data_IF_027818733268
#
_entry.id   IF_027818733268
#
_cell.length_a   1.000
_cell.length_b   1.000
_cell.length_c   1.000
_cell.angle_alpha   90.00
_cell.angle_beta   90.00
_cell.angle_gamma   90.00
#
_symmetry.space_group_name_H-M   'P 1'
#
loop_
_entity.id
_entity.type
_entity.pdbx_description
1 polymer ?
#
# COMPACT_ATOMS: atom_id res chain seq x y z
N UNK A 1 -86.55 36.72 22.34
CA UNK A 1 -85.49 37.45 22.11
C UNK A 1 -84.66 36.63 20.91
N UNK A 2 -84.27 37.26 19.59
CA UNK A 2 -84.13 36.84 18.64
C UNK A 2 -82.12 36.49 18.50
N UNK A 3 -82.11 35.63 18.50
CA UNK A 3 -80.10 35.45 18.09
C UNK A 3 -80.45 35.18 16.68
N UNK A 4 -79.35 35.88 15.60
CA UNK A 4 -78.82 36.26 14.87
C UNK A 4 -77.22 35.15 15.27
N UNK A 5 -76.95 34.55 13.98
CA UNK A 5 -75.63 33.81 13.97
C UNK A 5 -75.14 33.81 12.66
N UNK A 6 -74.13 34.15 12.34
CA UNK A 6 -73.44 34.43 10.94
C UNK A 6 -72.68 33.22 10.30
N UNK A 7 -72.80 32.71 8.75
CA UNK A 7 -71.92 31.58 8.22
C UNK A 7 -70.80 32.60 8.03
N UNK A 8 -69.45 31.58 8.63
CA UNK A 8 -68.27 32.14 8.05
C UNK A 8 -67.72 31.21 6.83
N UNK A 9 -67.32 31.90 6.32
CA UNK A 9 -66.76 31.29 4.95
C UNK A 9 -65.68 30.74 4.86
N UNK A 10 -65.46 29.33 4.40
CA UNK A 10 -63.81 28.75 4.51
C UNK A 10 -63.10 29.32 2.98
N UNK A 11 -61.87 29.89 3.11
CA UNK A 11 -61.13 29.86 1.56
C UNK A 11 -60.02 28.87 2.06
N UNK A 12 -60.44 28.00 0.90
CA UNK A 12 -59.19 26.94 0.81
C UNK A 12 -58.49 27.05 0.12
N UNK A 13 -57.20 27.07 0.26
CA UNK A 13 -55.58 27.25 -0.57
C UNK A 13 -55.11 26.04 -1.33
N UNK A 14 -54.25 26.36 -2.25
CA UNK A 14 -54.27 25.16 -3.20
C UNK A 14 -52.87 25.07 -2.88
N UNK A 15 -52.43 23.42 -2.92
CA UNK A 15 -51.20 22.96 -2.40
C UNK A 15 -50.01 22.79 -3.86
N UNK A 16 -49.22 23.78 -3.75
CA UNK A 16 -48.37 23.60 -5.09
C UNK A 16 -47.58 22.34 -4.40
N UNK A 17 -47.05 21.24 -5.07
CA UNK A 17 -45.90 19.98 -5.73
C UNK A 17 -45.12 20.77 -6.09
N UNK A 18 -44.01 21.66 -5.29
CA UNK A 18 -41.93 21.49 -6.42
C UNK A 18 -41.61 20.07 -6.34
N UNK A 19 -41.48 19.63 -7.89
CA UNK A 19 -40.75 18.96 -8.43
C UNK A 19 -39.18 19.08 -8.33
N UNK A 20 -38.22 18.44 -7.30
CA UNK A 20 -36.84 18.84 -7.40
C UNK A 20 -36.29 17.82 -8.23
N UNK A 21 -35.79 18.37 -9.88
CA UNK A 21 -35.23 17.36 -10.16
C UNK A 21 -33.66 17.02 -9.55
N UNK A 22 -33.68 15.68 -9.27
CA UNK A 22 -32.51 15.30 -8.71
C UNK A 22 -31.29 15.13 -9.63
N UNK A 23 -29.81 16.04 -9.43
CA UNK A 23 -28.89 15.36 -9.97
C UNK A 23 -28.36 14.29 -9.58
N UNK A 24 -28.28 13.21 -9.99
CA UNK A 24 -27.26 11.52 -9.71
C UNK A 24 -26.28 12.45 -9.31
N UNK A 25 -24.86 12.69 -8.69
CA UNK A 25 -24.03 12.59 -8.96
C UNK A 25 -22.82 11.27 -9.15
N UNK A 26 -21.93 11.86 -9.97
CA UNK A 26 -21.14 10.37 -10.02
C UNK A 26 -20.40 10.64 -8.97
N UNK A 27 -19.90 8.83 -8.33
CA UNK A 27 -19.53 9.14 -7.25
C UNK A 27 -18.07 8.43 -7.50
N UNK A 28 -16.99 8.98 -7.57
CA UNK A 28 -15.77 8.34 -7.77
C UNK A 28 -15.43 7.16 -7.21
N UNK A 29 -14.85 6.14 -8.19
CA UNK A 29 -15.02 4.38 -7.78
C UNK A 29 -13.34 4.39 -7.64
N UNK A 30 -13.65 4.34 -5.50
CA UNK A 30 -12.13 4.08 -4.96
C UNK A 30 -11.92 2.33 -4.77
N UNK A 31 -10.44 2.50 -5.09
CA UNK A 31 -9.76 1.24 -4.69
C UNK A 31 -10.19 0.94 -3.46
N UNK A 32 -10.70 -0.70 -3.02
CA UNK A 32 -10.72 -1.03 -1.84
C UNK A 32 -9.16 -1.20 -1.21
N UNK A 33 -9.11 -0.98 -0.02
CA UNK A 33 -8.07 -0.65 0.40
C UNK A 33 -7.33 -2.22 0.84
N UNK A 34 -6.06 -1.86 0.63
CA UNK A 34 -5.28 -3.35 0.28
C UNK A 34 -5.12 -3.78 1.90
N UNK A 35 -4.74 -5.16 2.48
CA UNK A 35 -5.08 -5.64 3.75
C UNK A 35 -3.70 -5.05 4.73
N UNK A 36 -2.77 -4.89 4.06
CA UNK A 36 -1.76 -4.01 4.99
C UNK A 36 -1.58 -2.77 4.03
N UNK A 37 -1.76 -2.17 3.72
CA UNK A 37 -2.10 -0.86 3.31
C UNK A 37 -1.23 -0.98 1.84
N UNK A 38 -0.02 0.71 1.82
CA UNK A 38 0.49 0.78 0.20
C UNK A 38 1.46 -0.16 0.37
N UNK A 39 1.94 -0.72 1.22
CA UNK A 39 3.51 -1.88 1.00
C UNK A 39 3.30 -2.88 1.02
N UNK A 40 1.73 -3.29 1.06
CA UNK A 40 1.06 -4.44 0.84
C UNK A 40 1.57 -5.67 -0.40
N UNK A 41 2.49 -6.52 0.23
CA UNK A 41 3.42 -6.92 -0.81
C UNK A 41 2.52 -7.74 -2.12
N UNK A 42 2.85 -8.05 -3.11
CA UNK A 42 2.28 -9.49 -4.24
C UNK A 42 2.68 -10.65 -4.10
N UNK A 43 2.08 -11.75 -4.32
CA UNK A 43 1.52 -13.24 -3.55
C UNK A 43 3.22 -13.80 -4.07
N UNK A 44 3.53 -14.12 -2.61
CA UNK A 44 4.79 -15.06 -2.74
C UNK A 44 6.47 -14.35 -2.21
N UNK A 45 5.88 -13.03 -1.88
CA UNK A 45 6.62 -12.12 -1.27
C UNK A 45 5.70 -11.42 -0.01
N UNK A 46 6.82 -11.29 1.24
CA UNK A 46 6.77 -10.71 2.69
C UNK A 46 7.73 -9.52 2.65
N UNK A 47 7.34 -8.47 3.42
CA UNK A 47 8.25 -7.42 4.34
C UNK A 47 9.47 -7.78 5.05
N UNK A 48 10.30 -7.63 4.40
CA UNK A 48 12.15 -7.90 5.03
C UNK A 48 12.10 -7.94 6.64
N UNK A 49 11.93 -6.03 6.98
CA UNK A 49 12.08 -6.39 8.64
C UNK A 49 13.31 -6.41 8.82
N UNK A 50 14.16 -5.39 7.92
CA UNK A 50 15.40 -5.05 8.49
C UNK A 50 15.60 -4.47 9.89
N UNK A 51 14.57 -3.84 9.78
CA UNK A 51 14.28 -2.89 11.16
C UNK A 51 12.84 -2.32 11.03
N UNK A 52 12.35 -1.47 12.32
CA UNK A 52 11.24 -0.66 12.42
C UNK A 52 11.14 0.20 10.68
N UNK A 53 9.91 -0.41 10.05
CA UNK A 53 9.26 0.38 9.18
C UNK A 53 10.11 -0.10 7.78
N UNK A 54 11.16 -0.99 7.97
CA UNK A 54 11.69 -1.55 6.49
C UNK A 54 10.36 -2.82 5.89
N UNK A 55 9.71 -2.21 5.01
CA UNK A 55 8.16 -2.43 4.58
C UNK A 55 9.12 -2.80 3.02
N UNK A 56 10.59 -3.36 2.89
CA UNK A 56 10.71 -3.48 1.25
C UNK A 56 10.17 -5.33 0.95
N UNK A 57 9.62 -5.75 0.02
CA UNK A 57 9.20 -6.86 -0.49
C UNK A 57 10.05 -7.90 -0.93
N UNK A 58 10.35 -9.02 -0.41
CA UNK A 58 11.54 -9.75 -0.25
C UNK A 58 10.89 -11.16 -0.69
N UNK A 59 11.77 -12.32 -0.77
CA UNK A 59 10.88 -13.36 -0.86
C UNK A 59 11.35 -14.14 0.67
N UNK A 60 10.82 -14.95 0.69
CA UNK A 60 10.63 -15.38 2.42
C UNK A 60 11.71 -15.90 2.87
N UNK A 61 12.60 -16.55 2.37
CA UNK A 61 14.09 -17.13 2.67
C UNK A 61 14.96 -15.57 2.75
N UNK A 62 14.63 -14.63 2.36
CA UNK A 62 15.68 -13.05 2.80
C UNK A 62 14.81 -12.37 4.18
N UNK A 63 13.96 -12.60 4.24
CA UNK A 63 13.02 -12.64 5.71
C UNK A 63 13.40 -13.10 6.98
N UNK A 64 14.12 -14.30 6.59
CA UNK A 64 14.16 -15.34 7.54
C UNK A 64 16.30 -15.16 7.94
N UNK A 65 16.87 -14.89 6.26
CA UNK A 65 18.31 -14.69 6.90
C UNK A 65 18.70 -13.40 7.70
N UNK A 66 17.51 -12.38 7.14
CA UNK A 66 17.42 -10.87 7.91
C UNK A 66 17.11 -10.66 9.56
N UNK A 67 16.13 -11.71 9.75
CA UNK A 67 15.83 -12.04 11.02
C UNK A 67 17.08 -12.70 11.89
N UNK A 68 17.84 -13.61 10.90
CA UNK A 68 18.79 -14.13 11.81
C UNK A 68 20.40 -13.01 12.18
N UNK A 69 20.27 -11.96 10.80
CA UNK A 69 21.06 -11.08 11.46
C UNK A 69 20.92 -10.29 12.10
N UNK A 70 19.59 -9.86 12.72
CA UNK A 70 18.65 -8.85 13.29
C UNK A 70 19.14 -9.35 14.86
N UNK A 71 18.88 -10.32 14.70
CA UNK A 71 18.70 -11.37 16.41
C UNK A 71 20.67 -11.40 16.67
N UNK A 72 21.47 -11.20 15.91
CA UNK A 72 22.95 -10.68 16.53
C UNK A 72 23.85 -9.90 15.83
N UNK A 73 22.89 -8.62 16.09
CA UNK A 73 23.26 -7.16 15.19
C UNK A 73 24.59 -6.50 15.60
N UNK A 74 25.31 -7.19 16.56
CA UNK A 74 27.18 -7.16 16.75
C UNK A 74 27.75 -8.00 16.32
N UNK A 75 27.26 -8.78 15.71
CA UNK A 75 28.05 -10.04 15.05
C UNK A 75 29.23 -9.04 13.92
N UNK A 76 30.18 -9.49 13.88
CA UNK A 76 31.11 -9.24 13.32
C UNK A 76 31.50 -7.78 12.98
N UNK A 77 31.00 -6.85 14.36
CA UNK A 77 31.41 -6.11 14.49
C UNK A 77 33.05 -5.55 14.98
N UNK A 78 33.63 -4.55 14.82
CA UNK A 78 34.98 -4.59 15.44
C UNK A 78 35.21 -4.47 16.71
N UNK A 79 35.39 -5.42 17.41
CA UNK A 79 35.78 -4.98 19.01
C UNK A 79 36.69 -3.42 19.53
N UNK A 80 35.86 -3.24 20.11
CA UNK A 80 36.13 -1.67 20.11
C UNK A 80 36.00 -0.35 19.72
N UNK A 81 34.86 -0.93 18.53
CA UNK A 81 34.73 -0.30 17.43
C UNK A 81 35.95 0.15 16.27
N UNK A 82 35.99 1.45 15.18
CA UNK A 82 36.76 1.58 14.67
C UNK A 82 36.55 2.86 14.22
N UNK A 83 37.16 3.33 12.91
CA UNK A 83 37.17 4.42 12.02
C UNK A 83 35.62 5.26 12.37
N UNK A 84 35.15 4.47 12.02
CA UNK A 84 33.19 4.84 11.59
C UNK A 84 32.35 5.02 13.23
N UNK A 85 33.22 4.45 14.35
CA UNK A 85 32.55 4.27 15.51
C UNK A 85 32.18 3.12 15.74
N UNK A 86 31.33 3.11 17.02
CA UNK A 86 31.41 1.39 17.71
C UNK A 86 30.55 0.57 16.99
N UNK A 87 29.72 0.88 15.64
CA UNK A 87 29.04 0.33 15.06
C UNK A 87 30.45 -0.27 13.18
N UNK A 88 31.64 -0.01 13.78
CA UNK A 88 32.64 -0.58 12.56
C UNK A 88 32.63 -1.83 12.13
N UNK A 89 32.44 -2.28 11.22
CA UNK A 89 32.74 -3.94 10.96
C UNK A 89 33.88 -4.23 10.85
N UNK A 90 34.07 -5.33 11.17
CA UNK A 90 35.49 -6.23 11.21
C UNK A 90 35.81 -6.48 9.55
N UNK A 91 37.34 -6.45 9.40
CA UNK A 91 37.52 -6.85 7.96
C UNK A 91 37.12 -7.95 7.32
N UNK A 92 36.25 -7.70 6.50
CA UNK A 92 35.77 -8.40 5.09
C UNK A 92 34.23 -8.21 5.29
N UNK A 93 33.55 -7.10 6.38
CA UNK A 93 32.11 -7.61 6.60
C UNK A 93 32.08 -6.33 6.55
N UNK A 94 30.72 -5.38 5.90
CA UNK A 94 30.36 -4.20 5.59
C UNK A 94 29.00 -4.12 6.20
N UNK A 95 28.24 -2.51 6.14
CA UNK A 95 27.02 -2.38 6.26
C UNK A 95 26.37 -2.87 5.82
N UNK A 96 25.37 -3.55 5.97
CA UNK A 96 24.42 -4.16 5.56
C UNK A 96 23.69 -3.03 4.59
N UNK A 97 23.42 -1.76 4.85
CA UNK A 97 22.41 -0.68 4.34
C UNK A 97 21.31 -1.09 3.64
N UNK A 98 20.49 -1.48 4.47
CA UNK A 98 19.25 -2.15 3.66
C UNK A 98 17.92 -0.62 3.97
N UNK A 99 18.16 -0.11 4.51
CA UNK A 99 17.86 1.25 4.61
C UNK A 99 19.12 2.18 5.38
N UNK A 100 18.77 3.63 5.48
CA UNK A 100 19.35 4.81 6.32
C UNK A 100 19.32 4.25 7.72
N UNK A 101 20.81 4.04 8.20
CA UNK A 101 21.22 3.50 9.93
C UNK A 101 21.14 1.98 9.44
N UNK A 102 20.80 1.36 8.93
CA UNK A 102 21.30 0.18 9.24
C UNK A 102 22.57 -0.38 8.84
N UNK A 103 22.86 -0.15 10.48
CA UNK A 103 24.72 -0.84 10.38
C UNK A 103 24.80 -2.02 11.08
N UNK A 104 23.62 -3.15 10.55
CA UNK A 104 24.05 -4.49 10.68
C UNK A 104 25.42 -4.90 9.96
N UNK A 105 26.06 -5.84 10.59
CA UNK A 105 27.29 -5.82 9.89
C UNK A 105 27.39 -7.36 9.45
N UNK A 106 27.33 -7.93 7.76
CA UNK A 106 27.25 -8.26 7.11
C UNK A 106 28.02 -8.99 6.01
N UNK A 107 28.63 -10.08 4.82
CA UNK A 107 28.87 -10.20 4.06
C UNK A 107 28.67 -8.98 2.75
N UNK A 108 29.66 -9.19 2.03
CA UNK A 108 29.29 -7.76 0.87
C UNK A 108 28.70 -8.33 -0.16
N UNK A 109 28.39 -10.02 -0.13
CA UNK A 109 27.55 -10.48 -0.52
C UNK A 109 25.85 -9.55 -0.47
N UNK A 110 25.34 -9.79 0.96
CA UNK A 110 24.11 -9.53 1.57
C UNK A 110 23.95 -8.37 1.37
N UNK A 111 25.04 -7.28 1.56
CA UNK A 111 24.73 -5.99 1.58
C UNK A 111 24.29 -5.81 -0.16
N UNK A 112 25.01 -6.30 -1.10
CA UNK A 112 24.65 -6.51 -2.52
C UNK A 112 22.67 -6.82 -2.44
N UNK A 113 22.66 -7.89 -2.31
CA UNK A 113 21.04 -8.60 -2.11
C UNK A 113 20.04 -7.38 -1.44
N UNK A 114 20.41 -6.97 -0.17
CA UNK A 114 19.61 -5.59 -0.02
C UNK A 114 19.67 -4.52 -0.46
N UNK A 115 20.59 -4.15 -1.50
CA UNK A 115 20.58 -2.45 -2.41
C UNK A 115 19.66 -3.58 -3.40
N UNK A 116 19.93 -4.74 -4.12
CA UNK A 116 19.11 -5.10 -5.19
C UNK A 116 17.32 -5.38 -4.74
N UNK A 117 17.12 -6.01 -3.53
CA UNK A 117 16.22 -5.49 -2.94
C UNK A 117 15.32 -4.45 -3.15
N UNK A 118 15.88 -3.18 -2.59
CA UNK A 118 15.29 -1.88 -2.48
C UNK A 118 15.19 -1.68 -4.04
N UNK A 119 15.89 -1.73 -4.54
CA UNK A 119 15.70 -1.70 -6.15
C UNK A 119 14.50 -2.08 -7.09
N UNK A 120 14.32 -3.25 -6.20
CA UNK A 120 12.66 -3.79 -7.01
C UNK A 120 11.82 -4.05 -6.32
N UNK A 121 11.74 -2.90 -5.02
CA UNK A 121 10.93 -2.70 -3.77
C UNK A 121 9.58 -2.45 -4.86
N UNK A 122 9.33 -1.40 -5.67
CA UNK A 122 7.77 -1.11 -6.25
C UNK A 122 7.51 -1.90 -7.33
N UNK A 123 7.94 -2.54 -7.58
CA UNK A 123 7.58 -3.93 -8.75
C UNK A 123 6.68 -5.38 -7.56
N UNK A 124 6.96 -5.07 -6.29
CA UNK A 124 6.84 -6.70 -5.40
C UNK A 124 5.95 -5.86 -4.72
N UNK A 125 5.41 -4.73 -4.71
CA UNK A 125 4.51 -4.38 -4.30
C UNK A 125 2.77 -4.34 -4.85
N UNK A 126 1.91 -4.70 -4.56
CA UNK A 126 0.39 -5.11 -5.00
C UNK A 126 0.27 -3.57 -4.84
N UNK A 127 -0.26 -3.17 -6.28
CA UNK A 127 -0.99 -1.96 -6.84
C UNK A 127 -2.23 -1.91 -6.99
N UNK A 128 -3.09 -0.99 -5.90
CA UNK A 128 -4.15 -1.24 -6.08
C UNK A 128 -4.40 -0.67 -7.62
N UNK A 129 -4.57 -1.04 -9.24
CA UNK A 129 -5.23 -1.08 -10.36
C UNK A 129 -6.14 -0.92 -9.82
N UNK A 130 -7.03 0.24 -9.70
CA UNK A 130 -8.19 0.49 -10.51
C UNK A 130 -8.42 0.07 -12.12
N UNK A 131 -9.16 -1.25 -12.13
CA UNK A 131 -9.43 -1.28 -13.31
C UNK A 131 -10.48 -0.40 -13.62
N UNK A 132 -10.46 0.11 -14.91
CA UNK A 132 -11.33 0.95 -15.66
C UNK A 132 -12.56 0.44 -16.38
N UNK A 133 -12.28 -1.13 -16.06
CA UNK A 133 -13.78 -1.95 -16.68
C UNK A 133 -13.81 -2.94 -15.89
N UNK A 134 -13.31 -3.27 -14.80
CA UNK A 134 -13.62 -3.99 -13.63
C UNK A 134 -15.06 -5.06 -13.97
N UNK A 135 -15.11 -5.86 -12.80
CA UNK A 135 -16.34 -6.82 -12.87
C UNK A 135 -17.32 -6.87 -13.37
N UNK A 136 -17.68 -6.25 -14.68
CA UNK A 136 -19.37 -5.64 -15.40
C UNK A 136 -18.96 -5.12 -16.36
N UNK A 137 -17.55 -4.30 -16.97
CA UNK A 137 -17.49 -3.38 -17.87
C UNK A 137 -17.62 -4.63 -19.00
N UNK A 138 -18.09 -4.18 -20.73
CA UNK A 138 -18.53 -4.31 -21.63
C UNK A 138 -17.26 -5.05 -22.15
N UNK A 139 -16.23 -5.23 -21.39
CA UNK A 139 -15.28 -5.86 -22.25
C UNK A 139 -14.21 -7.18 -21.15
N UNK A 140 -14.84 -7.22 -19.97
CA UNK A 140 -15.06 -8.37 -19.01
C UNK A 140 -14.89 -9.47 -20.12
N UNK A 141 -13.67 -10.08 -20.08
CA UNK A 141 -13.64 -11.38 -21.06
C UNK A 141 -12.36 -11.25 -22.73
N UNK A 142 -12.28 -9.87 -22.75
CA UNK A 142 -11.21 -9.79 -24.28
C UNK A 142 -9.55 -10.07 -23.95
N UNK A 143 -9.03 -10.12 -22.65
CA UNK A 143 -7.30 -10.50 -22.17
C UNK A 143 -7.16 -11.43 -23.18
N UNK A 144 -7.37 -12.21 -24.09
CA UNK A 144 -7.20 -13.28 -24.71
C UNK A 144 -6.71 -12.64 -26.21
N UNK A 145 -6.64 -11.87 -26.10
CA UNK A 145 -6.57 -10.97 -27.66
C UNK A 145 -5.26 -10.57 -27.81
N UNK A 146 -4.57 -10.15 -27.24
CA UNK A 146 -3.32 -9.17 -27.15
C UNK A 146 -2.10 -9.82 -27.29
N UNK A 147 -2.15 -10.93 -27.43
CA UNK A 147 -0.89 -12.07 -28.18
C UNK A 147 -0.94 -12.30 -29.20
N UNK A 148 -2.37 -11.81 -30.34
CA UNK A 148 -2.27 -11.85 -31.81
C UNK A 148 -1.74 -11.21 -32.74
N UNK A 149 -1.40 -9.97 -31.85
CA UNK A 149 -1.29 -8.86 -32.82
C UNK A 149 0.32 -8.11 -32.86
N UNK A 150 1.24 -9.07 -32.25
CA UNK A 150 2.98 -8.64 -32.34
C UNK A 150 3.68 -10.02 -33.12
N UNK A 151 3.60 -9.79 -34.41
CA UNK A 151 5.08 -10.76 -35.02
C UNK A 151 4.69 -12.26 -34.64
#
# INVERSE_FOLDING_TARGET
MRYKTEHRCLLSLPVVWAATVGVAGVVPAQADPLPYGPDTCVSGYVWREAGPGDHVCVKPGVRDSTAQENANPDLHRQPGGGAYGPDTCASGYVWREAFGGDHVCVSPAVRQQASNDNAKAESRYQRNVVDPFGPGGPFAGSQDRVEAHQN
#
